data_IF_021106345785
#
_entry.id   IF_021106345785
#
_cell.length_a   1.000
_cell.length_b   1.000
_cell.length_c   1.000
_cell.angle_alpha   90.00
_cell.angle_beta   90.00
_cell.angle_gamma   90.00
#
_symmetry.space_group_name_H-M   'P 1'
#
loop_
_entity.id
_entity.type
_entity.pdbx_description
1 polymer ?
#
# COMPACT_ATOMS: atom_id res chain seq x y z
N UNK A 1 20.40 5.31 8.89
CA UNK A 1 19.48 5.00 8.44
C UNK A 1 18.01 5.60 8.08
N UNK A 2 17.42 5.77 6.70
CA UNK A 2 16.60 6.77 6.08
C UNK A 2 15.13 5.76 6.27
N UNK A 3 14.35 6.99 6.98
CA UNK A 3 12.77 5.81 7.38
C UNK A 3 12.12 6.14 5.89
N UNK A 4 11.92 5.11 5.96
CA UNK A 4 10.82 5.19 4.50
C UNK A 4 9.30 5.31 4.74
N UNK A 5 8.27 5.80 3.87
CA UNK A 5 7.00 5.87 4.21
C UNK A 5 6.19 5.84 3.59
N UNK A 6 4.90 5.27 3.44
CA UNK A 6 4.02 5.07 2.22
C UNK A 6 3.83 6.61 1.36
N UNK A 7 3.58 6.31 -0.02
CA UNK A 7 3.08 7.28 -0.43
C UNK A 7 1.84 7.66 -0.53
N UNK A 8 1.29 7.16 -0.71
CA UNK A 8 -0.53 7.46 -0.26
C UNK A 8 -1.10 8.09 0.22
N UNK A 9 -1.78 9.15 0.04
CA UNK A 9 -2.61 10.34 0.53
C UNK A 9 -3.30 9.77 1.53
N UNK A 10 -3.39 10.30 2.84
CA UNK A 10 -4.13 9.86 3.96
C UNK A 10 -3.42 8.06 4.91
N UNK A 11 -2.89 7.90 4.35
CA UNK A 11 -2.45 6.46 4.62
C UNK A 11 -1.81 6.92 6.36
N UNK A 12 -1.94 5.90 6.99
CA UNK A 12 -1.59 5.92 8.02
C UNK A 12 -0.30 5.86 8.62
N UNK A 13 0.60 5.02 7.28
CA UNK A 13 2.04 4.83 7.14
C UNK A 13 2.88 6.12 6.27
N UNK A 14 2.10 7.22 6.04
CA UNK A 14 2.61 7.94 5.50
C UNK A 14 3.43 8.93 6.25
N UNK A 15 4.46 10.02 5.45
CA UNK A 15 5.23 10.86 6.51
C UNK A 15 4.61 11.82 7.31
N UNK A 16 3.51 12.16 6.89
CA UNK A 16 2.43 13.37 7.78
C UNK A 16 2.09 12.21 8.68
N UNK A 17 1.00 11.25 8.86
CA UNK A 17 0.87 10.64 10.07
C UNK A 17 1.97 10.16 10.97
N UNK A 18 2.92 9.34 10.28
CA UNK A 18 4.17 9.38 11.10
C UNK A 18 4.83 9.85 12.00
N UNK A 19 4.50 11.20 11.26
CA UNK A 19 5.53 12.38 11.92
C UNK A 19 4.75 12.68 13.48
N UNK A 20 5.71 12.74 14.05
CA UNK A 20 5.58 13.28 15.60
C UNK A 20 5.49 11.55 16.57
N UNK A 21 5.01 10.31 15.97
CA UNK A 21 4.28 9.29 16.62
C UNK A 21 6.20 8.64 16.91
N UNK A 22 5.66 7.96 18.70
CA UNK A 22 6.74 7.64 19.18
C UNK A 22 7.05 5.99 18.50
N UNK A 23 8.06 5.63 18.09
CA UNK A 23 8.98 4.54 17.34
C UNK A 23 7.88 3.51 17.63
N UNK A 24 7.81 2.77 18.54
CA UNK A 24 7.11 2.01 19.38
C UNK A 24 5.89 1.48 19.21
N UNK A 25 4.96 2.37 18.96
CA UNK A 25 3.93 2.36 18.36
C UNK A 25 3.50 2.43 16.64
N UNK A 26 4.40 2.14 15.73
CA UNK A 26 4.03 1.93 14.86
C UNK A 26 4.10 0.64 14.34
N UNK A 27 2.76 0.47 13.48
CA UNK A 27 2.84 -0.69 12.90
C UNK A 27 3.75 -1.63 12.10
N UNK A 28 4.33 -2.56 12.02
CA UNK A 28 5.34 -2.70 11.38
C UNK A 28 4.94 -3.42 10.18
N UNK A 29 4.97 -2.25 9.46
CA UNK A 29 4.00 -2.84 7.98
C UNK A 29 5.43 -2.97 7.07
N UNK A 30 5.54 -3.79 6.20
CA UNK A 30 5.47 -4.32 4.74
C UNK A 30 6.07 -2.95 3.76
N UNK A 31 6.74 -2.72 3.10
CA UNK A 31 6.50 -1.43 2.24
C UNK A 31 7.94 -1.66 1.37
N UNK A 32 6.71 -1.45 -0.06
CA UNK A 32 6.95 -2.38 -1.80
C UNK A 32 7.25 -0.89 -2.26
N UNK A 33 8.35 -1.07 -3.21
CA UNK A 33 8.75 -0.35 -4.05
C UNK A 33 7.94 -0.25 -4.91
N UNK A 34 7.46 1.12 -5.56
CA UNK A 34 6.76 1.49 -6.53
C UNK A 34 7.20 1.00 -7.71
N UNK A 35 6.61 0.17 -8.81
CA UNK A 35 7.48 -0.27 -9.86
C UNK A 35 8.18 0.94 -10.65
N UNK A 36 8.70 0.18 -11.51
CA UNK A 36 9.87 1.35 -12.15
C UNK A 36 9.19 1.03 -13.79
N UNK A 37 7.53 0.70 -13.54
CA UNK A 37 7.20 1.23 -15.25
C UNK A 37 6.31 1.65 -14.93
N UNK A 38 6.26 3.41 -15.91
CA UNK A 38 5.61 4.07 -15.95
C UNK A 38 3.96 3.80 -16.13
N UNK A 39 4.16 2.50 -16.95
CA UNK A 39 2.52 2.32 -17.52
C UNK A 39 1.64 1.72 -16.36
N UNK A 40 2.36 0.90 -15.09
CA UNK A 40 2.34 0.19 -13.94
C UNK A 40 1.79 1.96 -13.18
N UNK A 41 3.10 2.67 -13.02
CA UNK A 41 2.62 3.71 -11.93
C UNK A 41 1.12 4.74 -12.30
N UNK A 42 1.12 5.02 -13.97
CA UNK A 42 0.09 5.40 -13.69
C UNK A 42 -1.24 4.61 -13.49
N UNK A 43 -2.03 2.97 -13.75
CA UNK A 43 -2.29 2.52 -13.39
C UNK A 43 -2.36 2.46 -11.85
N UNK A 44 -1.43 2.59 -10.87
CA UNK A 44 -1.31 2.24 -9.74
C UNK A 44 -2.08 3.88 -8.83
N UNK A 45 -1.78 5.10 -9.71
CA UNK A 45 -1.99 6.35 -9.48
C UNK A 45 -3.95 6.69 -9.71
N UNK A 46 -3.92 6.19 -10.76
CA UNK A 46 -5.12 5.41 -10.96
C UNK A 46 -6.58 5.19 -10.29
N UNK A 47 -6.24 3.92 -9.61
CA UNK A 47 -6.80 3.14 -9.06
C UNK A 47 -6.71 3.94 -7.73
N UNK A 48 -5.50 4.01 -7.19
CA UNK A 48 -5.54 5.09 -5.80
C UNK A 48 -6.57 6.43 -5.76
N UNK A 49 -6.83 7.09 -6.92
CA UNK A 49 -7.09 8.58 -7.15
C UNK A 49 -6.28 9.26 -6.62
N UNK A 50 -5.16 9.01 -7.32
CA UNK A 50 -4.36 10.23 -7.34
C UNK A 50 -3.10 10.93 -8.38
N UNK A 51 -2.72 11.87 -8.58
CA UNK A 51 -1.91 12.38 -9.63
C UNK A 51 -0.55 12.18 -9.20
N UNK A 52 0.05 10.98 -9.57
CA UNK A 52 1.33 10.64 -9.41
C UNK A 52 2.60 11.32 -10.48
N UNK A 53 3.15 12.39 -10.64
CA UNK A 53 4.33 12.54 -11.81
C UNK A 53 5.19 11.39 -10.77
N UNK A 54 5.53 10.68 -10.65
CA UNK A 54 6.73 9.70 -10.54
C UNK A 54 7.54 9.44 -11.06
N UNK A 55 8.91 9.19 -11.33
CA UNK A 55 10.17 9.26 -11.83
C UNK A 55 10.44 7.59 -12.01
N UNK A 56 10.17 7.01 -13.29
CA UNK A 56 10.55 5.39 -12.86
C UNK A 56 11.95 5.75 -11.95
N UNK A 57 11.41 4.38 -11.09
CA UNK A 57 12.61 4.03 -10.27
C UNK A 57 13.13 5.02 -9.08
N UNK A 58 12.55 6.36 -8.61
CA UNK A 58 12.07 6.87 -7.90
C UNK A 58 12.07 5.94 -6.30
N UNK A 59 12.44 6.19 -5.47
CA UNK A 59 12.68 5.61 -4.33
C UNK A 59 11.44 5.86 -3.19
N UNK A 60 10.44 5.48 -3.85
CA UNK A 60 8.61 6.06 -3.37
C UNK A 60 8.56 4.35 -2.94
N UNK A 61 7.20 4.56 -1.88
CA UNK A 61 7.14 3.04 -1.16
C UNK A 61 5.68 3.44 -0.75
N UNK A 62 4.59 1.74 -1.26
CA UNK A 62 3.32 1.60 -0.53
C UNK A 62 3.61 0.45 0.73
N UNK A 63 2.64 0.48 1.72
CA UNK A 63 2.54 -0.32 2.18
C UNK A 63 2.07 -1.78 1.98
N UNK A 64 1.98 -2.43 2.68
CA UNK A 64 1.12 -3.63 2.27
C UNK A 64 -0.41 -3.48 2.94
N UNK A 65 -1.03 -2.42 3.18
CA UNK A 65 -2.31 -2.83 3.86
C UNK A 65 -3.22 -2.28 2.43
N UNK A 66 -2.40 -1.49 1.71
CA UNK A 66 -3.08 -1.30 -0.11
C UNK A 66 -2.68 -2.61 -1.31
N UNK A 67 -2.62 -3.61 -0.66
CA UNK A 67 -2.56 -4.85 -1.65
C UNK A 67 -3.57 -5.36 -0.77
N UNK A 68 -3.94 -6.71 -1.92
CA UNK A 68 -4.90 -7.71 -1.26
C UNK A 68 -3.80 -8.58 -0.87
N UNK A 69 -4.18 -9.48 0.02
CA UNK A 69 -2.74 -10.74 0.79
C UNK A 69 -2.82 -11.81 -0.39
N UNK A 70 -3.67 -12.05 -0.74
CA UNK A 70 -3.30 -12.66 -2.16
C UNK A 70 -2.17 -12.28 -3.11
N UNK A 71 -2.04 -11.14 -3.66
CA UNK A 71 -0.76 -10.34 -3.96
C UNK A 71 0.57 -10.42 -3.33
N UNK A 72 0.46 -10.69 -1.93
CA UNK A 72 1.57 -10.41 -1.13
C UNK A 72 2.32 -12.40 -0.68
N UNK A 73 3.60 -12.57 -1.53
CA UNK A 73 4.21 -13.44 -1.32
C UNK A 73 5.32 -13.28 0.21
N UNK A 74 4.15 -13.90 1.04
CA UNK A 74 4.99 -13.75 2.49
C UNK A 74 6.11 -15.54 3.11
N UNK A 75 5.69 -16.53 1.97
CA UNK A 75 6.20 -18.15 1.99
C UNK A 75 6.38 -18.42 0.62
N UNK A 76 7.32 -19.29 0.55
CA UNK A 76 8.26 -20.42 -0.79
C UNK A 76 7.14 -21.51 -0.45
N UNK A 77 6.99 -22.26 -1.32
CA UNK A 77 6.39 -23.58 -1.41
C UNK A 77 7.99 -24.22 -2.05
N UNK A 78 8.46 -24.91 -1.46
CA UNK A 78 9.63 -25.74 -1.85
C UNK A 78 9.30 -26.88 -2.00
N UNK A 79 9.46 -27.36 -3.43
CA UNK A 79 9.04 -29.03 -4.13
C UNK A 79 10.69 -29.91 -4.67
N UNK A 80 11.16 -30.30 -3.63
CA UNK A 80 12.11 -31.32 -4.08
C UNK A 80 11.47 -32.65 -4.68
N UNK A 81 12.01 -33.07 -5.87
CA UNK A 81 11.56 -34.39 -6.18
C UNK A 81 12.03 -35.55 -5.20
N UNK A 82 10.74 -36.29 -5.26
CA UNK A 82 10.34 -37.22 -4.83
C UNK A 82 10.13 -36.86 -2.92
N UNK A 83 9.97 -35.73 -2.53
CA UNK A 83 9.69 -35.11 -1.50
C UNK A 83 8.23 -34.54 -1.60
N UNK A 84 7.41 -34.84 -0.26
CA UNK A 84 6.57 -33.34 -0.35
C UNK A 84 7.08 -32.11 -0.16
N UNK A 85 6.07 -31.08 -0.96
CA UNK A 85 6.49 -29.77 -0.75
C UNK A 85 6.18 -29.09 0.46
N UNK A 86 7.41 -28.38 1.34
CA UNK A 86 7.27 -27.73 2.49
C UNK A 86 7.37 -26.11 1.84
N UNK A 87 6.41 -26.28 3.08
CA UNK A 87 6.76 -23.98 3.19
C UNK A 87 7.68 -23.57 3.72
N UNK A 88 7.66 -22.82 3.20
CA UNK A 88 9.38 -21.55 4.18
C UNK A 88 8.61 -20.35 3.92
N UNK A 89 8.84 -19.74 5.35
CA UNK A 89 8.75 -18.26 5.70
C UNK A 89 9.56 -17.46 4.57
N UNK A 90 9.14 -16.40 4.48
CA UNK A 90 10.12 -15.65 3.64
C UNK A 90 10.95 -14.40 4.87
N UNK A 91 12.38 -14.19 4.70
CA UNK A 91 12.47 -13.26 5.65
C UNK A 91 12.59 -11.85 4.95
N UNK A 92 12.53 -11.55 3.01
CA UNK A 92 11.79 -10.52 2.65
C UNK A 92 10.31 -11.04 1.95
N UNK A 93 9.75 -9.99 2.43
CA UNK A 93 8.25 -10.05 1.76
C UNK A 93 8.13 -9.06 0.77
N UNK A 94 7.42 -10.02 -0.83
CA UNK A 94 7.40 -9.87 -1.66
C UNK A 94 5.94 -9.74 -2.71
N UNK A 95 5.51 -8.21 -3.60
CA UNK A 95 4.61 -8.40 -4.10
C UNK A 95 4.87 -9.41 -5.81
N UNK A 96 3.75 -9.77 -5.84
CA UNK A 96 3.50 -10.55 -7.18
C UNK A 96 3.87 -9.34 -8.08
N UNK A 97 4.14 -10.18 -9.73
CA UNK A 97 4.55 -9.01 -10.54
C UNK A 97 3.20 -7.99 -11.01
N UNK A 98 2.15 -8.50 -10.98
CA UNK A 98 0.94 -8.46 -11.71
C UNK A 98 -0.09 -7.54 -10.26
N UNK A 99 0.59 -7.50 -9.16
CA UNK A 99 0.20 -6.79 -7.92
C UNK A 99 -0.61 -5.60 -8.11
N UNK A 100 -1.78 -5.00 -7.88
CA UNK A 100 -2.38 -4.07 -8.19
C UNK A 100 -2.89 -3.11 -6.50
N UNK A 101 -2.91 -2.46 -6.21
CA UNK A 101 -3.22 -2.00 -5.19
C UNK A 101 -4.70 -1.98 -5.04
N UNK A 102 -5.00 -1.77 -3.93
CA UNK A 102 -7.01 -2.12 -3.81
C UNK A 102 -7.30 -0.93 -2.99
N UNK A 103 -8.64 0.08 -3.37
CA UNK A 103 -9.42 0.88 -2.95
C UNK A 103 -10.13 0.93 -1.81
N UNK A 104 -10.47 -0.32 -1.07
CA UNK A 104 -11.07 -0.66 -0.56
C UNK A 104 -11.04 -0.11 1.33
N UNK A 105 -9.33 0.40 1.19
CA UNK A 105 -8.86 1.22 2.86
C UNK A 105 -8.60 2.58 2.56
N UNK A 106 -8.77 3.39 1.28
CA UNK A 106 -9.00 4.80 1.25
C UNK A 106 -9.97 5.71 2.16
N UNK A 107 -11.02 4.51 1.96
CA UNK A 107 -12.46 5.24 2.30
C UNK A 107 -12.77 5.05 3.80
N UNK A 108 -12.14 5.98 4.90
CA UNK A 108 -13.07 6.45 5.69
C UNK A 108 -13.11 7.80 5.50
N UNK A 109 -13.65 8.23 4.67
CA UNK A 109 -14.25 9.87 5.62
C UNK A 109 -15.42 9.45 6.49
N UNK A 110 -14.25 10.32 7.46
CA UNK A 110 -15.56 10.40 9.03
C UNK A 110 -16.30 11.60 8.39
N UNK A 111 -17.57 10.92 8.87
CA UNK A 111 -19.70 11.08 8.76
C UNK A 111 -19.85 11.75 9.00
N UNK A 112 -19.16 12.81 8.95
CA UNK A 112 -19.21 14.41 9.40
C UNK A 112 -19.70 15.33 7.74
N UNK A 113 -19.60 15.33 6.92
CA UNK A 113 -19.57 16.25 5.76
C UNK A 113 -20.81 15.84 4.52
N UNK A 114 -22.05 14.56 4.91
CA UNK A 114 -22.76 14.57 3.99
C UNK A 114 -24.51 15.69 4.69
N UNK A 115 -24.25 15.76 5.81
CA UNK A 115 -25.20 16.86 6.41
C UNK A 115 -25.09 17.92 5.90
N UNK A 116 -24.44 18.67 5.02
CA UNK A 116 -23.88 19.93 5.09
C UNK A 116 -24.85 20.07 3.48
N UNK A 117 -25.09 18.98 2.57
CA UNK A 117 -25.12 19.14 1.51
C UNK A 117 -26.81 19.38 1.15
N UNK A 118 -27.26 18.46 1.94
CA UNK A 118 -28.34 18.43 2.16
C UNK A 118 -29.61 19.53 2.92
N UNK A 119 -28.93 19.83 3.57
CA UNK A 119 -29.49 21.15 4.07
C UNK A 119 -29.15 22.83 3.48
N UNK A 120 -28.63 22.56 2.35
CA UNK A 120 -28.70 23.62 1.00
C UNK A 120 -29.83 23.94 0.18
N UNK A 121 -30.54 22.90 0.28
CA UNK A 121 -31.69 22.48 -1.06
C UNK A 121 -33.07 22.65 -0.31
N UNK A 122 -32.95 22.86 0.95
CA UNK A 122 -34.55 23.27 1.83
C UNK A 122 -34.51 24.67 1.93
N UNK A 123 -34.89 25.88 1.02
CA UNK A 123 -35.13 26.53 1.30
C UNK A 123 -36.84 26.62 0.19
#
# INVERSE_FOLDING_TARGET
>A
MMVKYCVVVNCINSREKKKGQNKLNLPKNSLFTVPKNIQIIKQWSEILGQNWDFEPGSNKFICDEHFDEQYIIRKDIITIPGQQPFISERKKITLKKNAVPTLEKITSPSENETEKFYKKFTC
#
